data_IF_188844170934
#
_entry.id   IF_188844170934
#
_cell.length_a   1.000
_cell.length_b   1.000
_cell.length_c   1.000
_cell.angle_alpha   90.00
_cell.angle_beta   90.00
_cell.angle_gamma   90.00
#
_symmetry.space_group_name_H-M   'P 1'
#
loop_
_entity.id
_entity.type
_entity.pdbx_description
1 polymer ?
#
# COMPACT_ATOMS: atom_id res chain seq x y z
N UNK A 1 13.50 5.37 14.81
CA UNK A 1 13.57 5.09 13.87
C UNK A 1 12.86 6.08 12.79
N UNK A 2 13.41 6.79 11.61
CA UNK A 2 12.82 7.99 10.53
C UNK A 2 12.66 6.87 9.14
N UNK A 3 11.49 6.94 9.11
CA UNK A 3 11.31 6.41 7.39
C UNK A 3 10.60 7.65 6.54
N UNK A 4 10.84 7.09 5.61
CA UNK A 4 10.44 8.24 4.27
C UNK A 4 8.99 7.49 3.96
N UNK A 5 8.15 8.58 3.68
CA UNK A 5 6.54 8.24 3.26
C UNK A 5 6.20 8.58 2.00
N UNK A 6 5.72 8.07 1.05
CA UNK A 6 4.92 8.89 -0.13
C UNK A 6 4.18 9.40 0.84
N UNK A 7 2.96 10.47 -0.75
CA UNK A 7 1.89 10.99 -0.23
C UNK A 7 1.29 10.76 -1.59
N UNK A 8 -0.15 10.74 -1.75
CA UNK A 8 -1.23 10.82 -2.21
C UNK A 8 -1.33 12.02 -2.93
N UNK A 9 -1.56 13.08 -3.94
CA UNK A 9 -1.83 14.10 -4.62
C UNK A 9 -3.42 13.93 -4.41
N UNK A 10 -4.11 15.57 -4.39
CA UNK A 10 -5.47 16.25 -4.61
C UNK A 10 -5.40 16.73 -5.31
N UNK A 11 -6.21 17.16 -6.34
CA UNK A 11 -6.15 18.31 -7.31
C UNK A 11 -7.60 18.55 -6.69
N UNK A 12 -7.58 20.25 -6.86
CA UNK A 12 -8.64 21.27 -6.14
C UNK A 12 -9.62 21.08 -7.85
N UNK A 13 -10.89 21.98 -7.60
CA UNK A 13 -11.73 22.00 -8.73
C UNK A 13 -11.24 23.52 -9.75
N UNK A 14 -9.86 24.23 -9.29
CA UNK A 14 -8.90 24.70 -10.35
C UNK A 14 -7.72 24.20 -10.87
N UNK A 15 -7.75 22.74 -10.73
CA UNK A 15 -6.73 22.23 -11.25
C UNK A 15 -5.48 22.22 -10.55
N UNK A 16 -5.30 22.89 -9.23
CA UNK A 16 -4.22 22.79 -8.41
C UNK A 16 -3.72 21.88 -7.72
N UNK A 17 -2.88 20.91 -8.03
CA UNK A 17 -2.50 19.83 -7.04
C UNK A 17 -1.83 20.04 -5.63
N UNK A 18 -2.15 19.69 -4.70
CA UNK A 18 -1.23 19.24 -3.30
C UNK A 18 -1.16 17.91 -2.97
N UNK A 19 -0.27 17.97 -2.38
CA UNK A 19 0.63 16.42 -1.91
C UNK A 19 -0.26 16.16 -0.12
N UNK A 20 -0.99 14.97 -0.46
CA UNK A 20 -1.60 14.84 0.83
C UNK A 20 -1.18 13.48 1.74
N UNK A 21 -1.15 13.51 2.68
CA UNK A 21 -0.68 11.98 4.04
C UNK A 21 -1.75 12.38 4.71
N UNK A 22 -2.88 11.54 5.30
CA UNK A 22 -3.68 11.26 6.29
C UNK A 22 -2.71 11.62 7.77
N UNK A 23 -3.24 12.46 8.64
CA UNK A 23 -2.17 12.54 10.04
C UNK A 23 -2.39 10.82 10.85
N UNK A 24 -3.14 10.25 10.64
CA UNK A 24 -3.41 8.62 11.07
C UNK A 24 -2.03 8.04 11.02
N UNK A 25 -1.23 8.15 10.08
CA UNK A 25 -0.05 7.33 9.42
C UNK A 25 0.90 8.10 10.17
N UNK A 26 0.80 9.04 11.08
CA UNK A 26 1.92 9.33 11.73
C UNK A 26 1.54 8.79 13.10
N UNK A 27 0.18 9.26 13.55
CA UNK A 27 -0.22 8.43 14.59
C UNK A 27 0.06 6.96 14.90
N UNK A 28 -0.34 6.37 14.03
CA UNK A 28 0.40 4.53 14.10
C UNK A 28 1.63 4.31 14.22
N UNK A 29 2.55 5.15 13.23
CA UNK A 29 3.75 4.69 13.28
C UNK A 29 4.58 5.19 14.44
N UNK A 30 4.03 6.36 14.86
CA UNK A 30 5.07 6.82 16.12
C UNK A 30 4.51 5.86 17.39
N UNK A 31 3.49 4.93 17.09
CA UNK A 31 2.90 4.10 18.55
C UNK A 31 3.67 2.88 18.49
N UNK A 32 5.09 2.72 16.98
CA UNK A 32 6.15 1.90 16.96
C UNK A 32 6.98 2.29 16.97
N UNK A 33 7.28 3.40 17.54
CA UNK A 33 8.62 4.31 17.52
C UNK A 33 9.16 4.78 16.16
N UNK A 34 8.46 5.18 14.99
CA UNK A 34 9.18 5.52 13.91
C UNK A 34 8.83 6.47 13.50
N UNK A 35 9.46 8.08 13.13
CA UNK A 35 8.81 9.32 12.86
C UNK A 35 9.17 9.17 10.87
N UNK A 36 7.82 9.47 10.65
CA UNK A 36 7.68 9.88 9.14
C UNK A 36 8.02 11.02 8.57
N UNK A 37 8.68 11.20 7.51
CA UNK A 37 9.29 11.94 6.59
C UNK A 37 8.73 12.05 5.43
N UNK A 38 7.43 12.65 5.28
CA UNK A 38 6.70 13.07 3.65
C UNK A 38 7.67 13.32 2.37
N UNK A 39 8.04 12.24 1.85
CA UNK A 39 8.67 13.29 0.32
C UNK A 39 7.51 14.07 -0.31
N UNK A 40 8.24 15.22 -1.16
CA UNK A 40 7.25 15.90 -2.14
C UNK A 40 7.24 15.81 -3.31
N UNK A 41 5.45 15.22 -4.21
CA UNK A 41 5.72 14.91 -5.22
C UNK A 41 6.07 15.95 -6.52
N UNK A 42 6.38 16.84 -6.05
CA UNK A 42 6.62 18.17 -7.12
C UNK A 42 7.90 18.71 -7.28
N UNK A 43 8.80 17.95 -6.18
CA UNK A 43 10.36 18.90 -6.14
C UNK A 43 10.84 17.73 -7.14
N UNK A 44 12.12 18.62 -7.96
CA UNK A 44 12.60 17.12 -9.31
C UNK A 44 14.14 16.88 -8.41
N UNK A 45 14.32 17.04 -7.19
CA UNK A 45 15.26 16.67 -6.79
C UNK A 45 14.74 15.50 -5.20
N UNK A 46 14.32 14.54 -5.48
CA UNK A 46 13.93 13.74 -4.18
C UNK A 46 15.08 13.18 -3.60
N UNK A 47 16.70 13.38 -4.28
CA UNK A 47 17.73 12.82 -3.56
C UNK A 47 18.21 13.48 -1.92
N UNK A 48 17.46 14.35 -1.94
CA UNK A 48 17.89 15.56 -0.71
C UNK A 48 16.92 15.11 0.58
N UNK A 49 15.83 13.99 0.67
CA UNK A 49 15.72 13.04 1.40
C UNK A 49 16.37 11.90 1.94
N UNK A 50 17.55 11.93 0.86
CA UNK A 50 18.13 10.26 1.30
C UNK A 50 19.39 10.83 1.90
N UNK A 51 19.38 9.98 3.10
CA UNK A 51 20.29 10.04 4.07
C UNK A 51 20.44 8.82 5.13
N UNK A 52 22.09 8.61 5.31
CA UNK A 52 21.96 7.53 7.03
C UNK A 52 21.33 7.51 7.62
N UNK A 53 20.38 8.29 8.15
CA UNK A 53 18.99 7.76 9.59
C UNK A 53 18.15 7.69 8.98
N UNK A 54 17.85 7.20 7.61
CA UNK A 54 16.48 6.75 6.93
C UNK A 54 16.46 5.58 7.22
N UNK A 55 15.89 4.28 8.04
CA UNK A 55 15.61 3.68 8.08
C UNK A 55 14.76 2.44 7.70
N UNK A 56 13.95 2.72 6.37
CA UNK A 56 12.77 2.17 5.73
C UNK A 56 12.11 3.02 4.88
N UNK A 57 11.08 2.54 4.42
CA UNK A 57 10.47 3.70 3.07
C UNK A 57 8.83 2.98 3.09
N UNK A 58 8.30 4.13 3.64
CA UNK A 58 6.66 3.57 3.13
C UNK A 58 5.92 4.01 1.66
N UNK A 59 4.95 3.37 1.18
CA UNK A 59 4.68 3.92 0.30
C UNK A 59 2.78 3.86 0.79
N UNK A 60 2.11 5.17 0.84
CA UNK A 60 1.22 5.42 1.66
C UNK A 60 0.10 4.67 0.97
N UNK A 61 -1.27 4.25 1.57
CA UNK A 61 -2.69 4.39 0.88
C UNK A 61 -3.11 5.80 -0.05
N UNK A 62 -3.91 5.51 -1.24
CA UNK A 62 -4.42 6.75 -1.34
C UNK A 62 -6.24 6.13 -1.66
N UNK A 63 -6.70 7.55 -1.35
CA UNK A 63 -8.24 7.63 -1.56
C UNK A 63 -8.80 7.96 -2.93
N UNK A 64 -7.67 8.69 -3.51
CA UNK A 64 -7.97 9.11 -4.55
C UNK A 64 -7.63 9.01 -5.69
N UNK A 65 -8.10 8.29 -6.12
CA UNK A 65 -8.39 7.44 -7.99
C UNK A 65 -9.28 8.52 -8.47
N UNK A 66 -9.02 9.39 -9.26
CA UNK A 66 -9.15 10.68 -9.96
C UNK A 66 -10.80 9.72 -10.83
N UNK A 67 -11.77 9.89 -10.42
CA UNK A 67 -12.90 9.59 -11.41
C UNK A 67 -12.49 9.89 -12.64
N UNK A 68 -12.19 8.67 -13.74
CA UNK A 68 -11.96 9.36 -15.10
C UNK A 68 -13.74 9.00 -15.10
N UNK A 69 -14.36 9.77 -15.77
CA UNK A 69 -15.71 10.23 -16.41
C UNK A 69 -15.91 8.75 -17.13
N UNK A 70 -17.18 7.80 -17.02
CA UNK A 70 -17.39 7.21 -17.62
C UNK A 70 -17.14 6.60 -18.64
N UNK A 71 -15.75 5.49 -18.51
CA UNK A 71 -15.24 4.94 -19.55
C UNK A 71 -15.45 3.24 -19.45
N UNK A 72 -16.26 2.44 -19.63
CA UNK A 72 -16.69 0.66 -19.22
C UNK A 72 -15.34 0.55 -20.71
N UNK A 73 -13.99 0.29 -19.69
CA UNK A 73 -13.19 -0.34 -20.04
C UNK A 73 -12.60 -1.59 -19.33
N UNK A 74 -12.81 -2.60 -19.31
CA UNK A 74 -12.60 -3.94 -18.56
C UNK A 74 -10.82 -4.07 -18.47
N UNK A 75 -9.78 -3.24 -18.54
CA UNK A 75 -8.13 -3.66 -18.70
C UNK A 75 -7.31 -2.29 -17.84
N UNK A 76 -8.09 -1.15 -16.95
CA UNK A 76 -7.38 -0.46 -16.90
C UNK A 76 -6.69 -0.72 -15.41
N UNK A 77 -5.09 -0.67 -15.60
CA UNK A 77 -4.19 0.14 -14.37
C UNK A 77 -4.75 0.85 -13.82
N UNK A 78 -4.72 0.95 -12.40
CA UNK A 78 -5.24 1.98 -11.67
C UNK A 78 -4.55 3.33 -12.08
N UNK A 79 -5.30 5.04 -12.48
CA UNK A 79 -4.37 5.91 -13.17
C UNK A 79 -3.95 6.50 -11.86
N UNK A 80 -2.60 6.69 -11.73
CA UNK A 80 -1.51 6.88 -10.74
C UNK A 80 -1.06 8.28 -11.55
N UNK A 81 -1.01 9.43 -10.39
CA UNK A 81 -0.41 10.74 -10.98
C UNK A 81 0.92 10.56 -11.20
N UNK A 82 1.04 11.11 -12.55
CA UNK A 82 2.86 10.66 -12.58
C UNK A 82 3.84 11.43 -12.00
N UNK A 83 3.37 12.45 -11.54
CA UNK A 83 4.18 12.91 -9.86
C UNK A 83 4.38 11.72 -9.10
N UNK A 84 3.32 11.19 -8.83
CA UNK A 84 3.19 10.60 -7.44
C UNK A 84 3.78 9.16 -7.91
N UNK A 85 3.58 8.30 -8.87
CA UNK A 85 4.53 7.14 -9.50
C UNK A 85 5.67 7.24 -9.71
N UNK A 86 6.22 8.27 -10.19
CA UNK A 86 7.32 8.71 -10.37
C UNK A 86 8.47 8.91 -8.79
N UNK A 87 7.94 9.51 -7.59
CA UNK A 87 8.35 9.45 -6.67
C UNK A 87 8.44 8.27 -5.79
N UNK A 88 7.50 7.19 -5.90
CA UNK A 88 6.95 6.14 -5.51
C UNK A 88 8.14 4.84 -6.41
N UNK A 89 8.40 5.27 -7.35
CA UNK A 89 9.48 4.33 -8.29
C UNK A 89 11.41 4.31 -7.50
N UNK A 90 11.45 6.12 -7.38
CA UNK A 90 12.44 6.26 -6.96
C UNK A 90 13.09 6.02 -5.27
N UNK A 91 11.66 6.31 -4.47
CA UNK A 91 11.61 5.51 -2.79
C UNK A 91 11.58 3.53 -3.22
N UNK A 92 11.26 3.29 -4.16
CA UNK A 92 11.43 1.65 -4.37
C UNK A 92 12.89 1.75 -4.52
N UNK A 93 13.55 2.04 -5.46
CA UNK A 93 14.58 2.15 -5.66
C UNK A 93 15.55 1.99 -4.41
N UNK A 94 15.50 3.59 -4.05
CA UNK A 94 15.96 3.89 -3.07
C UNK A 94 16.25 2.86 -1.77
N UNK A 95 14.73 2.01 -0.96
CA UNK A 95 14.94 1.16 -0.12
C UNK A 95 15.71 -0.14 -0.68
N UNK A 96 15.43 -0.65 -1.86
CA UNK A 96 15.97 -1.79 -2.79
C UNK A 96 17.41 -1.32 -2.51
N UNK A 97 18.53 -1.01 -2.97
CA UNK A 97 19.82 -0.29 -3.38
C UNK A 97 20.34 -0.81 -1.47
N UNK A 98 19.98 -0.17 -0.87
CA UNK A 98 20.21 0.25 0.63
C UNK A 98 20.08 -1.11 1.67
N UNK A 99 18.79 -1.63 1.04
CA UNK A 99 18.29 -3.00 1.54
C UNK A 99 17.82 -2.84 2.51
N UNK A 100 16.31 -1.79 2.72
CA UNK A 100 16.03 -0.95 4.41
C UNK A 100 14.32 -1.98 4.08
N UNK A 101 13.33 -1.43 5.06
CA UNK A 101 12.52 -2.14 5.12
C UNK A 101 11.41 -0.90 3.90
N UNK A 102 10.75 -1.79 2.86
CA UNK A 102 9.78 -1.18 2.45
C UNK A 102 8.76 -1.97 2.33
N UNK A 103 7.79 -1.03 2.76
CA UNK A 103 6.23 -1.20 3.08
C UNK A 103 5.43 -0.59 2.80
N UNK A 104 4.51 -1.20 1.79
CA UNK A 104 3.08 -0.67 1.07
C UNK A 104 2.07 -0.88 1.75
N UNK A 105 1.04 0.02 1.43
CA UNK A 105 -0.46 -0.32 2.41
C UNK A 105 -0.97 0.40 1.04
N UNK A 106 -2.10 -0.18 0.82
CA UNK A 106 -3.52 -0.21 0.30
C UNK A 106 -2.61 0.31 -1.60
N UNK A 107 -3.09 1.40 -1.69
CA UNK A 107 -2.44 1.55 -3.15
C UNK A 107 -0.15 1.53 -3.39
N UNK A 108 -0.23 1.41 -2.20
CA UNK A 108 0.92 1.39 -2.04
C UNK A 108 1.87 -0.05 -2.12
N UNK A 109 0.43 -1.42 -1.77
CA UNK A 109 1.09 -2.47 -1.69
C UNK A 109 0.67 -2.40 -3.31
N UNK A 110 -0.15 -2.46 -3.76
CA UNK A 110 -0.79 -2.40 -5.68
C UNK A 110 0.48 -1.85 -6.12
N UNK A 111 1.04 -0.89 -5.72
CA UNK A 111 2.31 0.18 -6.55
C UNK A 111 3.62 -0.52 -6.61
N UNK A 112 3.98 -1.80 -5.61
CA UNK A 112 4.94 -2.60 -5.23
C UNK A 112 4.71 -3.91 -6.24
N UNK A 113 3.32 -4.03 -6.48
CA UNK A 113 3.27 -5.39 -7.19
C UNK A 113 3.40 -4.70 -8.41
N UNK A 114 2.78 -3.70 -9.20
CA UNK A 114 2.84 -3.66 -10.48
C UNK A 114 4.60 -3.06 -10.54
N UNK A 115 5.27 -2.60 -9.67
CA UNK A 115 6.94 -2.13 -10.14
C UNK A 115 7.91 -3.17 -10.57
N UNK A 116 7.12 -4.61 -9.73
CA UNK A 116 7.45 -5.85 -10.14
C UNK A 116 7.07 -6.76 -10.84
N UNK A 117 6.07 -5.97 -12.16
CA UNK A 117 5.11 -6.52 -13.41
C UNK A 117 4.30 -7.19 -12.45
N UNK A 118 3.79 -7.48 -11.83
CA UNK A 118 2.53 -8.08 -11.32
C UNK A 118 1.40 -6.86 -11.98
N UNK A 119 0.36 -7.21 -11.58
CA UNK A 119 -1.06 -6.98 -12.54
C UNK A 119 -2.27 -6.58 -11.45
N UNK A 120 -2.60 -5.41 -11.55
CA UNK A 120 -3.51 -4.77 -10.55
C UNK A 120 -4.97 -4.68 -11.54
N UNK A 121 -6.13 -5.07 -10.32
CA UNK A 121 -7.77 -5.18 -11.34
C UNK A 121 -8.37 -4.31 -10.08
N UNK A 122 -9.53 -3.77 -10.77
CA UNK A 122 -10.80 -2.87 -10.44
C UNK A 122 -11.83 -4.26 -9.72
N UNK A 123 -12.49 -4.42 -8.66
CA UNK A 123 -12.89 -5.13 -7.64
C UNK A 123 -14.53 -5.13 -9.36
N UNK A 124 -14.72 -4.02 -9.89
CA UNK A 124 -16.30 -4.10 -10.71
C UNK A 124 -16.83 -5.31 -10.94
N UNK A 125 -15.49 -6.07 -11.62
CA UNK A 125 -15.58 -7.06 -12.48
C UNK A 125 -16.25 -8.55 -11.99
N UNK A 126 -15.66 -8.51 -10.54
CA UNK A 126 -16.05 -9.83 -9.73
C UNK A 126 -17.24 -10.02 -8.59
N UNK A 127 -18.07 -8.53 -9.13
CA UNK A 127 -19.29 -8.83 -7.95
C UNK A 127 -19.69 -7.65 -7.20
N UNK A 128 -20.63 -6.84 -7.93
CA UNK A 128 -20.80 -5.12 -7.16
C UNK A 128 -21.19 -5.55 -6.49
N UNK A 129 -22.05 -6.10 -5.71
CA UNK A 129 -23.00 -5.84 -4.46
C UNK A 129 -22.72 -5.95 -3.32
N UNK A 130 -20.92 -5.90 -2.98
CA UNK A 130 -20.54 -6.18 -1.51
C UNK A 130 -19.49 -5.20 -1.44
N UNK A 131 -18.72 -4.35 -2.08
CA UNK A 131 -17.69 -3.96 -1.62
C UNK A 131 -17.59 -2.32 -1.89
N UNK A 132 -18.90 -2.18 -2.34
CA UNK A 132 -19.37 -0.14 -2.43
C UNK A 132 -19.21 0.47 -0.98
N UNK A 133 -19.16 -0.26 -0.38
CA UNK A 133 -18.91 0.22 1.53
C UNK A 133 -17.80 0.82 1.83
N UNK A 134 -17.25 1.62 1.89
CA UNK A 134 -15.84 2.11 2.47
C UNK A 134 -15.92 1.83 4.36
N UNK A 135 -15.35 1.88 4.46
CA UNK A 135 -15.36 1.39 6.49
C UNK A 135 -16.20 0.32 6.81
N UNK A 136 -16.41 -1.18 5.86
CA UNK A 136 -16.48 -2.35 6.02
C UNK A 136 -15.27 -2.87 6.65
N UNK A 137 -15.91 -4.12 7.36
CA UNK A 137 -14.61 -5.30 7.83
C UNK A 137 -14.95 -6.48 6.84
N UNK A 138 -13.82 -6.82 6.55
CA UNK A 138 -14.12 -8.12 5.98
C UNK A 138 -13.15 -9.26 6.21
N UNK A 139 -13.42 -10.86 5.69
CA UNK A 139 -12.47 -12.10 6.87
C UNK A 139 -10.66 -12.06 6.02
N UNK A 140 -9.88 -11.82 6.21
CA UNK A 140 -8.86 -12.67 5.54
C UNK A 140 -8.63 -13.70 6.29
N UNK A 141 -8.07 -14.69 5.76
CA UNK A 141 -7.20 -15.99 5.77
C UNK A 141 -5.22 -15.93 5.90
N UNK A 142 -4.90 -16.26 7.13
CA UNK A 142 -3.31 -16.44 7.00
C UNK A 142 -3.28 -17.37 6.32
N UNK A 143 -2.10 -17.74 5.13
CA UNK A 143 -1.15 -18.95 4.62
C UNK A 143 -0.17 -19.46 5.35
N UNK A 144 0.47 -18.86 6.28
CA UNK A 144 1.54 -18.98 6.74
C UNK A 144 1.90 -18.25 7.88
N UNK A 145 3.17 -18.61 8.66
CA UNK A 145 3.47 -18.59 9.81
C UNK A 145 3.44 -16.98 10.38
N UNK A 146 3.94 -16.08 9.12
CA UNK A 146 3.90 -14.40 9.57
C UNK A 146 3.15 -13.99 10.04
N UNK A 147 1.24 -14.44 10.22
CA UNK A 147 0.03 -13.99 11.01
C UNK A 147 -0.38 -15.37 11.49
N UNK A 148 -0.13 -16.68 10.92
CA UNK A 148 -0.58 -17.87 11.48
C UNK A 148 -0.91 -18.38 10.83
N UNK A 149 -0.92 -19.72 9.91
CA UNK A 149 -1.41 -20.25 9.02
C UNK A 149 -2.68 -20.44 9.68
N UNK A 150 -4.09 -20.59 8.41
CA UNK A 150 -5.31 -20.76 8.75
C UNK A 150 -6.02 -19.89 9.54
N UNK A 151 -5.48 -19.00 10.44
CA UNK A 151 -6.06 -18.11 11.36
C UNK A 151 -6.91 -16.90 10.23
N UNK A 152 -7.99 -16.98 10.87
CA UNK A 152 -8.67 -15.82 10.44
C UNK A 152 -9.07 -14.47 11.53
N UNK A 153 -8.66 -13.45 10.55
CA UNK A 153 -8.62 -11.94 11.29
C UNK A 153 -9.58 -11.01 10.52
N UNK A 154 -10.67 -10.22 11.06
CA UNK A 154 -11.24 -9.04 10.54
C UNK A 154 -10.57 -8.11 10.57
N UNK A 155 -10.03 -7.13 9.06
CA UNK A 155 -9.84 -6.08 8.95
C UNK A 155 -10.78 -5.34 8.00
N UNK A 156 -10.31 -3.85 8.24
CA UNK A 156 -11.47 -2.67 7.38
C UNK A 156 -10.72 -2.98 5.86
N UNK A 157 -11.60 -2.31 4.83
CA UNK A 157 -11.44 -2.22 3.79
C UNK A 157 -12.39 -0.79 2.98
N UNK A 158 -11.24 0.18 2.52
CA UNK A 158 -11.04 1.20 1.65
C UNK A 158 -10.69 0.79 0.49
N UNK A 159 -10.90 -0.21 0.16
CA UNK A 159 -10.21 0.01 -1.50
C UNK A 159 -10.87 -0.41 -2.56
N UNK A 160 -10.87 -0.08 -3.47
CA UNK A 160 -11.69 -0.51 -5.09
C UNK A 160 -11.16 -1.84 -5.69
N UNK A 161 -9.60 -1.80 -5.83
CA UNK A 161 -8.72 -2.70 -6.52
C UNK A 161 -8.25 -3.68 -6.00
N UNK A 162 -7.86 -4.76 -6.57
CA UNK A 162 -7.39 -5.65 -6.00
C UNK A 162 -6.06 -6.57 -6.61
N UNK A 163 -5.36 -7.00 -6.01
CA UNK A 163 -4.46 -8.05 -6.74
C UNK A 163 -5.07 -9.22 -7.05
N UNK A 164 -5.08 -9.90 -7.95
CA UNK A 164 -5.29 -11.63 -7.90
C UNK A 164 -4.31 -12.67 -7.71
N UNK A 165 -3.92 -13.83 -7.08
CA UNK A 165 -2.57 -14.81 -6.93
C UNK A 165 -2.19 -14.87 -7.71
N UNK A 166 -2.42 -14.96 -8.88
CA UNK A 166 -2.32 -15.39 -10.45
C UNK A 166 -1.40 -14.30 -11.15
N UNK A 167 -1.71 -12.75 -10.33
CA UNK A 167 -1.37 -11.69 -10.91
C UNK A 167 -0.52 -10.74 -10.02
N UNK A 168 -0.24 -11.59 -8.82
CA UNK A 168 0.86 -11.26 -7.84
C UNK A 168 2.59 -11.63 -8.57
N UNK A 169 3.49 -10.73 -8.51
CA UNK A 169 5.06 -10.46 -8.81
C UNK A 169 5.56 -11.89 -8.89
N UNK A 170 6.49 -12.34 -9.51
CA UNK A 170 6.93 -13.93 -8.74
C UNK A 170 7.97 -13.71 -7.88
N UNK A 171 8.35 -12.78 -7.79
CA UNK A 171 9.10 -12.53 -6.26
C UNK A 171 8.17 -11.77 -5.14
N UNK A 172 7.50 -12.27 -5.08
CA UNK A 172 6.76 -11.58 -3.76
C UNK A 172 5.37 -12.97 -3.64
N UNK A 173 5.95 -12.93 -2.45
CA UNK A 173 4.94 -14.48 -1.55
C UNK A 173 3.75 -13.97 -0.81
N UNK A 174 2.79 -14.19 -1.13
CA UNK A 174 0.98 -13.59 -0.32
C UNK A 174 1.38 -14.61 1.20
N UNK A 175 1.01 -14.04 1.81
CA UNK A 175 0.67 -14.27 3.30
C UNK A 175 -0.78 -14.51 3.75
N UNK A 176 -1.74 -13.56 2.70
CA UNK A 176 -3.02 -13.25 3.41
C UNK A 176 -3.64 -13.17 2.22
N UNK A 177 -4.75 -13.60 2.10
CA UNK A 177 -6.30 -13.53 1.17
C UNK A 177 -7.36 -13.20 1.50
N UNK A 178 -8.08 -12.35 1.05
CA UNK A 178 -9.69 -12.42 1.52
C UNK A 178 -10.20 -14.00 1.29
N UNK A 179 -11.37 -14.19 2.18
CA UNK A 179 -11.74 -15.42 2.61
C UNK A 179 -12.83 -15.68 1.24
N UNK A 180 -13.20 -14.72 0.92
CA UNK A 180 -14.54 -14.89 -0.20
C UNK A 180 -14.20 -14.43 -1.44
N UNK A 181 -12.92 -13.71 -1.87
CA UNK A 181 -12.43 -13.58 -2.80
C UNK A 181 -10.91 -13.78 -3.72
N UNK A 182 -10.72 -14.95 -2.34
CA UNK A 182 -9.09 -15.07 -2.70
C UNK A 182 -8.61 -14.53 -3.36
N UNK A 183 -8.39 -13.05 -2.94
CA UNK A 183 -7.60 -12.05 -3.82
C UNK A 183 -6.96 -11.50 -2.80
N UNK A 184 -5.51 -10.44 -2.98
CA UNK A 184 -4.11 -11.08 -1.95
C UNK A 184 -4.06 -9.79 -1.45
N UNK A 185 -4.19 -10.33 -0.10
CA UNK A 185 -4.71 -8.86 0.86
C UNK A 185 -3.45 -8.62 1.74
N UNK A 186 -1.85 -9.60 1.90
CA UNK A 186 -0.64 -9.10 2.44
C UNK A 186 0.15 -10.35 1.51
N UNK A 187 1.17 -9.16 1.16
CA UNK A 187 2.61 -10.14 0.14
C UNK A 187 4.01 -9.54 1.09
N UNK A 188 4.88 -10.20 1.06
CA UNK A 188 6.17 -10.27 1.36
C UNK A 188 7.71 -10.23 0.63
N UNK A 189 8.48 -10.12 0.88
CA UNK A 189 10.03 -10.60 0.18
C UNK A 189 10.90 -10.19 1.53
N UNK A 190 11.20 -11.64 1.67
CA UNK A 190 12.52 -11.73 2.62
C UNK A 190 14.07 -10.71 2.57
N UNK A 191 14.30 -11.27 1.31
CA UNK A 191 15.62 -10.92 0.11
C UNK A 191 15.17 -9.56 0.60
N UNK A 192 14.90 -8.77 -0.04
CA UNK A 192 14.34 -7.39 -0.50
C UNK A 192 13.68 -6.44 0.78
N UNK A 193 13.46 -7.31 1.73
CA UNK A 193 13.02 -6.66 3.04
C UNK A 193 11.81 -5.34 2.11
N UNK A 194 10.59 -6.56 1.35
CA UNK A 194 9.18 -5.98 0.71
C UNK A 194 8.53 -6.78 2.28
N UNK A 195 7.29 -5.74 2.38
CA UNK A 195 5.91 -6.01 3.24
C UNK A 195 5.13 -5.09 2.29
N UNK A 196 3.76 -5.77 2.12
CA UNK A 196 2.67 -5.12 1.77
C UNK A 196 1.28 -5.64 2.21
N UNK A 197 0.58 -4.55 2.69
CA UNK A 197 -0.73 -4.96 2.98
C UNK A 197 -1.85 -4.07 2.48
N UNK A 198 -3.39 -4.81 1.90
CA UNK A 198 -3.80 -4.17 1.10
C UNK A 198 -4.82 -3.37 1.89
N UNK A 199 -4.76 -3.77 3.52
CA UNK A 199 -5.84 -3.04 4.65
C UNK A 199 -5.06 -1.35 4.81
N UNK A 200 -5.54 -0.83 5.94
CA UNK A 200 -5.73 0.34 6.36
C UNK A 200 -5.11 0.55 8.16
N UNK A 201 -4.19 0.16 8.56
CA UNK A 201 -3.80 -0.25 10.00
C UNK A 201 -4.20 1.22 10.70
N UNK A 202 -3.89 2.23 9.89
CA UNK A 202 -3.40 3.82 10.30
C UNK A 202 -5.27 4.31 10.62
N UNK A 203 -6.26 3.86 9.91
CA UNK A 203 -7.05 3.84 10.25
C UNK A 203 -7.91 3.05 11.86
N UNK A 204 -7.36 2.14 12.19
CA UNK A 204 -7.84 1.34 13.56
C UNK A 204 -6.72 1.83 14.61
N UNK A 205 -6.68 2.40 15.82
CA UNK A 205 -5.33 2.51 16.71
C UNK A 205 -4.93 1.31 17.14
N UNK A 206 -5.81 0.30 17.03
CA UNK A 206 -5.57 -0.95 17.50
C UNK A 206 -5.81 -2.12 17.02
N UNK A 207 -4.81 -2.17 15.36
CA UNK A 207 -5.02 -2.85 14.80
C UNK A 207 -3.24 -4.21 15.18
N UNK A 208 -3.75 -4.79 16.26
CA UNK A 208 -2.74 -5.51 16.27
C UNK A 208 -2.41 -6.48 15.43
N UNK A 209 -3.14 -6.86 14.19
CA UNK A 209 -3.02 -8.02 13.52
C UNK A 209 -1.40 -7.22 12.67
N UNK A 210 -1.55 -5.66 11.83
CA UNK A 210 -0.74 -5.15 11.29
C UNK A 210 0.76 -4.90 12.28
N UNK A 211 0.26 -4.31 13.61
CA UNK A 211 1.67 -4.17 14.45
C UNK A 211 2.37 -5.84 14.70
N UNK A 212 1.42 -6.38 14.85
CA UNK A 212 2.37 -7.80 14.80
C UNK A 212 3.53 -8.21 13.26
N UNK A 213 2.79 -7.85 12.94
CA UNK A 213 3.69 -7.86 11.19
C UNK A 213 4.45 -7.07 11.24
N UNK A 214 4.13 -6.03 11.36
CA UNK A 214 5.36 -4.83 11.17
C UNK A 214 6.46 -5.20 11.93
N UNK A 215 6.30 -5.41 13.51
CA UNK A 215 7.08 -5.90 14.38
C UNK A 215 7.89 -7.24 14.04
N UNK A 216 7.46 -8.14 13.43
CA UNK A 216 8.44 -9.36 13.37
C UNK A 216 9.02 -9.10 11.66
N UNK A 217 8.68 -8.13 10.68
CA UNK A 217 9.06 -7.87 9.54
C UNK A 217 10.61 -6.79 9.91
N UNK A 218 10.27 -5.49 10.80
CA UNK A 218 11.24 -4.72 11.15
C UNK A 218 12.57 -5.38 11.84
#
# INVERSE_FOLDING_TARGET
>A
MKFLISQSIKMDDNGTKYNRLDNKYHIFFQNMNISLIPVDNFISDKKKYFNSDIKGVILSGSGDIEKIPDIDTIDRKPYFFQERDHTENILIEYALNLKIPLIGICHGMQKINDYFGGSIHAYYHHKRETYSKQGISHDIQGLDDLIGKDKIYSINQYHDHCILIEDLADNLKCFAVDVRFNTVEGFYNNEDRILGIQWHPEREINDNVAQDIFYNFL
#
